data_IF_173753572523
#
_entry.id   IF_173753572523
#
_cell.length_a   1.000
_cell.length_b   1.000
_cell.length_c   1.000
_cell.angle_alpha   90.00
_cell.angle_beta   90.00
_cell.angle_gamma   90.00
#
_symmetry.space_group_name_H-M   'P 1'
#
loop_
_entity.id
_entity.type
_entity.pdbx_description
1 polymer ?
#
# COMPACT_ATOMS: atom_id res chain seq x y z
N UNK A 1 -11.38 9.36 33.06
CA UNK A 1 -10.06 8.82 32.61
C UNK A 1 -10.58 8.38 31.23
N UNK A 2 -10.57 9.24 29.94
CA UNK A 2 -10.95 8.79 28.48
C UNK A 2 -9.84 7.65 27.81
N UNK A 3 -9.89 6.87 28.06
CA UNK A 3 -8.74 5.82 26.93
C UNK A 3 -9.78 5.69 25.85
N UNK A 4 -9.07 6.71 24.73
CA UNK A 4 -9.44 7.14 23.25
C UNK A 4 -8.48 6.05 22.65
N UNK A 5 -9.16 4.22 22.48
CA UNK A 5 -8.40 3.51 22.03
C UNK A 5 -8.64 4.14 20.00
N UNK A 6 -7.74 4.90 19.85
CA UNK A 6 -7.68 5.44 17.78
C UNK A 6 -6.95 4.08 18.04
N UNK A 7 -7.73 2.88 16.99
CA UNK A 7 -6.94 1.91 16.42
C UNK A 7 -7.49 2.55 15.38
N UNK A 8 -6.28 3.08 14.45
CA UNK A 8 -6.23 3.39 12.65
C UNK A 8 -6.20 1.72 12.47
N UNK A 9 -6.87 2.08 11.41
CA UNK A 9 -7.05 0.98 10.55
C UNK A 9 -5.66 -0.11 10.76
N UNK A 10 -5.32 -1.81 10.99
CA UNK A 10 -4.08 -1.89 11.21
C UNK A 10 -3.69 -2.59 9.99
N UNK A 11 -2.93 -2.51 9.28
CA UNK A 11 -1.74 -2.25 8.21
C UNK A 11 -2.02 -3.84 8.00
N UNK A 12 -2.80 -4.69 6.86
CA UNK A 12 -2.43 -5.62 6.63
C UNK A 12 -1.14 -6.38 6.28
N UNK A 13 -0.19 -5.61 5.74
CA UNK A 13 1.32 -5.58 5.60
C UNK A 13 1.80 -4.61 5.84
N UNK A 14 2.93 -4.69 6.05
CA UNK A 14 3.89 -3.06 6.04
C UNK A 14 5.41 -4.37 5.18
N UNK A 15 5.75 -3.21 3.99
CA UNK A 15 7.03 -3.55 3.43
C UNK A 15 7.95 -2.73 3.76
N UNK A 16 9.15 -3.27 4.45
CA UNK A 16 10.41 -2.72 4.77
C UNK A 16 11.38 -3.12 3.76
N UNK A 17 12.71 -2.22 3.61
CA UNK A 17 13.64 -2.33 3.05
C UNK A 17 12.95 -2.23 1.20
N UNK A 18 13.84 -3.36 0.17
CA UNK A 18 13.82 -3.02 -1.15
C UNK A 18 12.19 -3.16 -1.50
N UNK A 19 11.63 -3.07 -2.50
CA UNK A 19 10.37 -3.33 -3.19
C UNK A 19 11.18 -3.46 -5.04
N UNK A 20 12.27 -4.10 -5.32
CA UNK A 20 12.33 -3.75 -6.42
C UNK A 20 12.52 -5.52 -7.22
N UNK A 21 12.56 -5.46 -8.87
CA UNK A 21 12.80 -6.93 -9.46
C UNK A 21 13.38 -8.21 -8.66
N UNK A 22 14.32 -7.66 -7.73
CA UNK A 22 14.80 -9.34 -7.24
C UNK A 22 13.89 -9.83 -5.95
N UNK A 23 13.43 -8.81 -5.51
CA UNK A 23 12.82 -8.96 -4.24
C UNK A 23 11.09 -8.99 -4.57
N UNK A 24 10.81 -8.28 -5.81
CA UNK A 24 9.36 -8.57 -5.82
C UNK A 24 8.59 -10.22 -5.51
N UNK A 25 9.41 -11.12 -6.87
CA UNK A 25 9.46 -12.35 -6.89
C UNK A 25 8.84 -13.38 -5.54
N UNK A 26 9.31 -12.72 -4.78
CA UNK A 26 9.70 -13.41 -3.17
C UNK A 26 8.22 -12.65 -2.60
N UNK A 27 8.23 -11.37 -2.79
CA UNK A 27 6.85 -10.66 -1.88
C UNK A 27 5.31 -11.29 -2.89
N UNK A 28 5.00 -11.23 -3.93
CA UNK A 28 4.21 -11.53 -4.41
C UNK A 28 3.20 -12.65 -3.94
N UNK A 29 3.29 -14.09 -3.64
CA UNK A 29 2.67 -15.01 -2.90
C UNK A 29 2.26 -13.80 -1.59
N UNK A 30 3.26 -13.27 -0.49
CA UNK A 30 2.89 -12.85 0.59
C UNK A 30 1.78 -11.62 0.53
N UNK A 31 1.93 -10.66 -1.08
CA UNK A 31 1.10 -9.74 -1.05
C UNK A 31 -0.20 -10.43 -1.59
N UNK A 32 -0.17 -11.14 -2.14
CA UNK A 32 -1.90 -11.93 -2.86
C UNK A 32 -2.38 -12.48 -1.14
N UNK A 33 -1.60 -13.09 -0.76
CA UNK A 33 -2.57 -13.87 0.57
C UNK A 33 -2.58 -12.57 1.56
N UNK A 34 -1.74 -11.38 2.00
CA UNK A 34 -2.60 -10.45 2.42
C UNK A 34 -3.76 -9.90 2.30
N UNK A 35 -4.01 -9.62 0.95
CA UNK A 35 -4.75 -9.14 -0.27
C UNK A 35 -6.31 -9.94 0.07
N UNK A 36 -5.92 -11.59 0.39
CA UNK A 36 -7.16 -12.91 0.53
C UNK A 36 -7.38 -12.71 1.56
N UNK A 37 -6.52 -12.77 2.87
CA UNK A 37 -6.73 -12.88 4.23
C UNK A 37 -7.63 -11.56 4.76
N UNK A 38 -7.53 -10.18 4.28
CA UNK A 38 -8.01 -9.06 4.84
C UNK A 38 -9.35 -8.52 4.11
N UNK A 39 -10.16 -8.24 4.97
CA UNK A 39 -11.48 -7.63 4.03
C UNK A 39 -11.60 -6.08 3.36
N UNK A 40 -10.75 -5.16 4.07
CA UNK A 40 -10.21 -4.18 3.67
C UNK A 40 -8.63 -4.12 3.63
N UNK A 41 -7.43 -4.55 2.68
CA UNK A 41 -6.19 -4.69 3.29
C UNK A 41 -5.92 -3.15 2.65
N UNK A 42 -4.68 -2.69 3.73
CA UNK A 42 -3.93 -1.92 3.67
C UNK A 42 -2.31 -1.87 3.43
N UNK A 43 -1.84 -1.36 2.79
CA UNK A 43 -0.23 -1.65 3.17
C UNK A 43 0.34 -0.43 3.36
N UNK A 44 1.50 -0.85 4.18
CA UNK A 44 2.32 0.36 4.96
C UNK A 44 3.40 0.04 3.73
N UNK A 45 4.02 1.28 3.61
CA UNK A 45 4.98 1.13 2.49
C UNK A 45 6.11 2.21 3.34
N UNK A 46 5.58 2.56 4.22
CA UNK A 46 6.57 3.94 4.96
C UNK A 46 8.30 3.84 5.10
N UNK A 47 8.41 1.95 5.48
CA UNK A 47 9.53 1.43 5.85
C UNK A 47 10.60 1.55 4.32
N UNK A 48 9.85 1.76 3.06
CA UNK A 48 10.38 0.88 1.60
C UNK A 48 11.53 1.91 1.41
N UNK A 49 12.89 1.32 1.36
CA UNK A 49 13.88 2.38 1.31
C UNK A 49 14.18 2.48 -0.76
N UNK A 50 13.63 1.78 -1.24
CA UNK A 50 13.57 1.68 -2.58
C UNK A 50 12.71 0.87 -3.49
N UNK A 51 12.39 1.42 -4.65
CA UNK A 51 11.15 1.18 -5.72
C UNK A 51 11.40 0.87 -6.55
N UNK A 52 10.57 -0.07 -7.52
CA UNK A 52 10.85 0.31 -8.91
C UNK A 52 9.53 -0.26 -9.92
N UNK A 53 9.91 -0.49 -11.32
CA UNK A 53 8.66 -0.70 -12.31
C UNK A 53 8.32 -1.88 -11.66
N UNK A 54 8.89 -2.82 -11.36
CA UNK A 54 8.63 -3.83 -10.79
C UNK A 54 7.71 -4.01 -9.46
N UNK A 55 8.22 -3.26 -8.92
CA UNK A 55 7.49 -2.94 -7.42
C UNK A 55 6.28 -2.55 -7.50
N UNK A 56 5.95 -1.38 -8.40
CA UNK A 56 4.69 -1.09 -8.87
C UNK A 56 4.31 -2.11 -9.60
N UNK A 57 4.57 -2.85 -10.68
CA UNK A 57 3.83 -4.15 -11.10
C UNK A 57 3.10 -5.05 -10.32
N UNK A 58 3.80 -5.15 -9.17
CA UNK A 58 3.36 -6.34 -7.79
C UNK A 58 2.34 -5.35 -7.29
N UNK A 59 2.49 -4.22 -6.92
CA UNK A 59 1.15 -3.59 -5.92
C UNK A 59 -0.20 -3.85 -6.99
N UNK A 60 0.00 -3.20 -8.16
CA UNK A 60 -0.91 -3.37 -9.45
C UNK A 60 -1.16 -4.67 -9.55
N UNK A 61 -0.76 -5.75 -9.66
CA UNK A 61 -1.43 -7.23 -9.37
C UNK A 61 -2.11 -7.18 -8.28
N UNK A 62 -0.96 -6.85 -7.08
CA UNK A 62 -1.97 -7.00 -5.70
C UNK A 62 -3.58 -6.59 -5.93
N UNK A 63 -3.68 -5.39 -6.21
CA UNK A 63 -4.82 -4.54 -6.53
C UNK A 63 -5.89 -5.33 -7.56
N UNK A 64 -5.69 -5.38 -8.45
CA UNK A 64 -5.97 -6.45 -9.34
C UNK A 64 -6.73 -7.64 -8.63
N UNK A 65 -5.84 -8.33 -8.08
CA UNK A 65 -6.50 -9.85 -7.26
C UNK A 65 -7.55 -8.96 -5.78
N UNK A 66 -7.61 -7.85 -5.38
CA UNK A 66 -8.47 -6.83 -4.36
C UNK A 66 -9.80 -7.09 -5.16
N UNK A 67 -9.68 -6.48 -6.20
CA UNK A 67 -10.76 -5.61 -6.99
C UNK A 67 -11.51 -7.30 -7.56
N UNK A 68 -10.80 -8.42 -7.97
CA UNK A 68 -11.25 -9.66 -7.86
C UNK A 68 -12.26 -10.37 -7.43
N UNK A 69 -11.90 -9.94 -5.93
CA UNK A 69 -12.69 -10.38 -4.76
C UNK A 69 -13.41 -9.08 -3.82
N UNK A 70 -13.40 -8.36 -5.01
CA UNK A 70 -14.72 -7.15 -4.18
C UNK A 70 -14.37 -6.30 -3.40
N UNK A 71 -12.66 -5.74 -3.34
CA UNK A 71 -12.14 -5.22 -2.29
C UNK A 71 -11.27 -4.48 -2.46
N UNK A 72 -11.06 -3.15 -2.06
CA UNK A 72 -10.31 -1.92 -2.62
C UNK A 72 -8.73 -2.02 -1.48
N UNK A 73 -7.94 -2.22 -2.25
CA UNK A 73 -6.64 -2.34 -1.71
C UNK A 73 -5.97 -1.04 -1.66
N UNK A 74 -5.72 -0.39 -0.24
CA UNK A 74 -5.21 0.85 0.12
C UNK A 74 -3.70 0.78 0.46
N UNK A 75 -2.98 1.63 -0.42
CA UNK A 75 -1.88 2.00 0.12
C UNK A 75 -1.33 3.05 1.21
N UNK A 76 -0.57 3.22 3.02
CA UNK A 76 -0.85 3.24 3.79
C UNK A 76 1.19 4.52 3.60
N UNK A 77 1.82 5.52 4.36
CA UNK A 77 2.96 5.56 4.69
C UNK A 77 4.17 5.97 3.38
N UNK A 78 3.08 5.79 2.13
CA UNK A 78 4.57 5.98 1.04
C UNK A 78 5.41 6.75 1.21
N UNK A 79 6.60 6.09 1.47
CA UNK A 79 8.20 6.48 1.26
C UNK A 79 8.49 7.25 -0.04
N UNK A 80 9.58 8.57 0.19
CA UNK A 80 9.85 9.15 -0.94
C UNK A 80 10.16 8.39 -2.45
N UNK A 81 11.06 7.14 -2.06
CA UNK A 81 11.00 6.49 -3.35
C UNK A 81 9.95 6.16 -3.91
N UNK A 82 9.27 5.18 -3.08
CA UNK A 82 7.66 4.93 -3.81
C UNK A 82 6.78 6.38 -4.20
N UNK A 83 6.99 7.66 -3.79
CA UNK A 83 6.24 8.44 -4.16
C UNK A 83 7.21 9.13 -5.43
N UNK A 84 7.66 8.76 -5.82
CA UNK A 84 8.86 9.46 -6.73
C UNK A 84 8.58 8.95 -8.12
N UNK A 85 8.58 7.11 -8.21
CA UNK A 85 7.70 6.63 -9.06
C UNK A 85 6.78 6.71 -9.64
N UNK A 86 5.60 7.04 -8.41
CA UNK A 86 4.14 6.98 -8.76
C UNK A 86 4.04 8.25 -9.63
N UNK A 87 4.89 9.13 -9.16
CA UNK A 87 4.65 10.29 -9.94
C UNK A 87 5.00 10.70 -11.09
N UNK A 88 6.61 9.79 -10.89
CA UNK A 88 7.13 9.79 -12.80
C UNK A 88 6.59 8.89 -13.22
N UNK A 89 6.30 7.81 -13.08
CA UNK A 89 4.89 6.88 -14.55
C UNK A 89 3.37 7.38 -14.09
N UNK A 90 2.96 8.33 -13.22
CA UNK A 90 1.59 8.63 -13.50
C UNK A 90 0.76 7.82 -13.14
N UNK A 91 0.58 6.46 -12.51
CA UNK A 91 -0.25 5.90 -12.21
C UNK A 91 -1.22 5.81 -10.25
N UNK A 92 -2.27 6.29 -10.70
CA UNK A 92 -3.06 6.60 -9.73
C UNK A 92 -2.96 5.04 -8.60
N UNK A 93 -2.65 5.58 -7.45
CA UNK A 93 -2.79 4.48 -6.38
C UNK A 93 -4.05 4.79 -5.05
N UNK A 94 -4.57 4.04 -4.52
CA UNK A 94 -5.54 4.93 -3.59
C UNK A 94 -4.73 4.59 -2.02
N UNK A 95 -4.51 5.84 -1.90
CA UNK A 95 -3.87 6.16 -0.50
C UNK A 95 -2.12 6.63 -0.56
N UNK A 96 -1.82 6.52 -2.24
CA UNK A 96 -0.30 7.82 -2.75
C UNK A 96 -1.41 8.77 -3.86
N UNK A 97 -0.86 9.76 -3.10
CA UNK A 97 -1.48 11.08 -3.75
C UNK A 97 -2.06 11.81 -3.42
N UNK A 98 -3.10 11.04 -2.67
CA UNK A 98 -4.34 11.56 -2.22
C UNK A 98 -3.93 12.53 -0.71
N UNK A 99 -3.96 13.80 -0.70
CA UNK A 99 -3.46 14.08 0.50
C UNK A 99 -5.25 14.35 1.33
N UNK A 100 -5.11 13.27 2.02
CA UNK A 100 -6.43 13.45 3.01
C UNK A 100 -5.91 14.46 3.62
N UNK A 101 -7.41 15.83 2.81
CA UNK A 101 -7.99 16.42 3.57
C UNK A 101 -8.75 15.78 4.77
N UNK A 102 -8.12 15.56 5.65
CA UNK A 102 -9.35 15.24 6.72
C UNK A 102 -9.90 16.06 7.04
N UNK A 103 -11.25 16.47 6.68
CA UNK A 103 -12.28 17.29 6.84
C UNK A 103 -11.94 17.79 8.01
N UNK A 104 -11.86 18.77 8.21
CA UNK A 104 -12.19 19.82 8.91
C UNK A 104 -13.38 20.46 9.26
N UNK A 105 -14.71 19.15 9.74
CA UNK A 105 -15.93 19.63 9.58
C UNK A 105 -16.23 19.97 11.25
N UNK A 106 -15.56 21.28 11.65
CA UNK A 106 -16.58 21.62 12.51
C UNK A 106 -15.58 22.97 13.04
#
# INVERSE_FOLDING_TARGET
MSIGVSQGPVAALAVEGELTIYRAAELKDVLLDAVREHAAPVFDLSAVTEFDSAGLQLLLVARQEAARLGKTLRVQGGSAAVRDVFALLGVPFAGIGETTVEGAVA
#
